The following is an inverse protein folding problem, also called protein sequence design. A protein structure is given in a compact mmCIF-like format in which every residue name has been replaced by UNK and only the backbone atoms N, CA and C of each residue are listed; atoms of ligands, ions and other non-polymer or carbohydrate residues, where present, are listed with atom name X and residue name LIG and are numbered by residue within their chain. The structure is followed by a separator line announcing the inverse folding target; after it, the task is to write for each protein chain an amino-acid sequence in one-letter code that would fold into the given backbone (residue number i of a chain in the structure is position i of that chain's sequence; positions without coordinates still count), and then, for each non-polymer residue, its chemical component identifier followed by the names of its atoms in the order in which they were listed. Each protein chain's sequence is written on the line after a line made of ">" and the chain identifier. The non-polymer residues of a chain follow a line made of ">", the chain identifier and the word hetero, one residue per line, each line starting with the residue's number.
data_IF_327990646293
#
_entry.id   IF_327990646293
#
_cell.length_a   1.000
_cell.length_b   1.000
_cell.length_c   1.000
_cell.angle_alpha   90.00
_cell.angle_beta   90.00
_cell.angle_gamma   90.00
#
_symmetry.space_group_name_H-M   'P 1'
#
loop_
_entity.id
_entity.type
_entity.pdbx_description
1 polymer ?
#
# COMPACT_ATOMS: atom_id res chain seq x y z
N UNK A 1 -2.42 -31.14 15.72
CA UNK A 1 -0.59 -31.03 15.54
C UNK A 1 -0.01 -29.55 15.18
N UNK A 2 -0.24 -28.97 16.64
CA UNK A 2 0.64 -27.37 16.67
C UNK A 2 2.41 -26.90 15.59
N UNK A 3 2.34 -26.59 14.63
CA UNK A 3 3.15 -26.05 14.02
C UNK A 3 4.17 -25.23 14.79
N UNK A 4 5.14 -25.50 15.23
CA UNK A 4 6.08 -24.70 15.78
C UNK A 4 6.17 -23.57 15.35
N UNK A 5 5.70 -22.10 15.63
CA UNK A 5 6.36 -21.51 14.84
C UNK A 5 7.48 -20.88 15.28
N UNK A 6 8.19 -20.49 13.86
CA UNK A 6 9.90 -20.91 13.14
C UNK A 6 10.10 -19.04 14.02
N UNK A 7 10.66 -18.96 14.92
CA UNK A 7 11.08 -17.71 15.55
C UNK A 7 11.99 -16.67 14.17
N UNK A 8 11.16 -15.47 14.68
CA UNK A 8 11.40 -14.94 12.97
C UNK A 8 12.52 -14.01 13.33
N UNK A 9 13.62 -14.56 12.72
CA UNK A 9 14.93 -14.30 12.22
C UNK A 9 14.61 -12.96 11.24
N UNK A 10 15.84 -11.82 11.88
CA UNK A 10 15.85 -10.67 11.19
C UNK A 10 17.03 -10.97 10.05
N UNK A 11 16.38 -10.28 8.78
CA UNK A 11 17.01 -10.12 7.38
C UNK A 11 19.06 -9.86 7.82
N UNK A 12 19.80 -11.08 7.42
CA UNK A 12 20.82 -10.46 7.02
C UNK A 12 21.51 -9.54 6.49
N UNK A 13 22.68 -8.91 6.25
CA UNK A 13 22.82 -7.60 5.98
C UNK A 13 22.85 -7.86 4.01
N UNK A 14 23.10 -9.18 4.13
CA UNK A 14 23.69 -9.44 2.44
C UNK A 14 22.00 -9.24 1.62
N UNK A 15 20.90 -10.17 2.40
CA UNK A 15 19.89 -10.04 1.79
C UNK A 15 18.80 -8.80 2.44
N UNK A 16 19.41 -8.20 3.42
CA UNK A 16 18.61 -6.64 3.35
C UNK A 16 18.89 -5.94 1.53
N UNK A 17 19.96 -5.95 1.74
CA UNK A 17 20.77 -5.50 0.30
C UNK A 17 19.72 -5.61 -0.85
N UNK A 18 20.06 -7.19 -1.35
CA UNK A 18 19.58 -7.58 -2.51
C UNK A 18 17.71 -7.46 -2.60
N UNK A 19 17.36 -7.43 -1.68
CA UNK A 19 15.96 -7.26 -1.34
C UNK A 19 15.68 -5.67 -1.68
N UNK A 20 16.24 -4.25 -1.15
CA UNK A 20 16.35 -3.38 -1.40
C UNK A 20 16.80 -2.91 -2.47
N UNK A 21 17.60 -3.92 -3.56
CA UNK A 21 17.64 -3.29 -4.39
C UNK A 21 16.79 -3.92 -5.79
N UNK A 22 16.48 -5.40 -5.63
CA UNK A 22 15.10 -5.58 -5.72
C UNK A 22 14.04 -4.93 -6.14
N UNK A 23 13.31 -4.38 -4.89
CA UNK A 23 12.25 -3.31 -4.44
C UNK A 23 12.22 -2.30 -5.18
N UNK A 24 13.81 -1.46 -5.08
CA UNK A 24 14.13 -0.32 -6.05
C UNK A 24 13.63 -0.60 -7.21
N UNK A 25 14.03 -1.11 -7.79
CA UNK A 25 13.80 -1.73 -9.50
C UNK A 25 12.55 -1.91 -9.77
N UNK A 26 11.89 -2.46 -8.88
CA UNK A 26 10.45 -2.77 -9.44
C UNK A 26 9.83 -1.55 -8.93
N UNK A 27 9.92 -0.93 -7.99
CA UNK A 27 9.12 0.59 -8.07
C UNK A 27 9.81 1.30 -8.55
N UNK A 28 10.45 1.25 -9.43
CA UNK A 28 10.98 1.87 -10.82
C UNK A 28 10.26 1.61 -11.82
N UNK A 29 10.31 0.55 -12.04
CA UNK A 29 9.74 -0.30 -13.02
C UNK A 29 8.45 0.04 -13.11
N UNK A 30 7.54 -0.28 -12.20
CA UNK A 30 6.07 0.54 -12.48
C UNK A 30 5.65 1.87 -12.54
N UNK A 31 6.69 2.65 -11.84
CA UNK A 31 6.39 3.76 -11.92
C UNK A 31 6.98 4.23 -13.41
N UNK A 32 7.57 3.55 -13.85
CA UNK A 32 7.98 3.89 -15.88
C UNK A 32 6.67 3.50 -16.48
N UNK A 33 6.43 2.79 -15.96
CA UNK A 33 5.32 2.02 -16.42
C UNK A 33 4.11 2.75 -16.61
N UNK A 34 3.49 3.50 -15.89
CA UNK A 34 2.89 4.30 -15.20
C UNK A 34 3.20 5.61 -15.90
N UNK A 35 4.18 6.19 -15.78
CA UNK A 35 4.58 7.72 -16.48
C UNK A 35 4.28 7.19 -18.05
N UNK A 36 4.47 6.40 -18.66
CA UNK A 36 4.83 6.07 -20.00
C UNK A 36 3.14 6.31 -20.79
N UNK A 37 2.25 5.59 -19.41
CA UNK A 37 0.71 6.13 -19.68
C UNK A 37 0.28 7.13 -19.78
N UNK A 38 1.09 7.59 -19.06
CA UNK A 38 0.62 9.46 -19.05
C UNK A 38 0.97 10.35 -20.20
N UNK A 39 1.91 9.93 -20.43
CA UNK A 39 3.00 10.93 -21.90
C UNK A 39 1.99 10.84 -22.94
N UNK A 40 1.03 9.15 -23.43
CA UNK A 40 0.27 9.33 -24.61
C UNK A 40 -0.68 10.95 -24.68
N UNK A 41 -1.20 10.92 -23.64
CA UNK A 41 -2.33 11.79 -23.21
C UNK A 41 -2.02 12.93 -23.44
N UNK A 42 -1.07 13.63 -22.74
CA UNK A 42 -0.82 14.91 -23.29
C UNK A 42 -0.12 15.43 -24.11
N UNK A 43 0.60 14.40 -25.05
CA UNK A 43 1.08 14.61 -27.07
C UNK A 43 -0.16 14.58 -27.17
N UNK A 44 -0.92 13.92 -27.02
CA UNK A 44 -2.54 13.79 -28.25
C UNK A 44 -3.09 15.35 -28.47
N UNK A 45 -3.20 15.66 -27.30
CA UNK A 45 -3.62 17.71 -27.03
C UNK A 45 -2.89 18.41 -28.16
N UNK A 46 -1.77 18.62 -28.26
CA UNK A 46 -0.65 18.96 -29.07
C UNK A 46 -0.66 18.36 -30.65
N UNK A 47 -0.75 16.95 -31.06
CA UNK A 47 -0.16 16.75 -31.81
C UNK A 47 -1.96 16.93 -32.94
N UNK A 48 -1.98 17.54 -33.00
CA UNK A 48 -3.25 18.01 -34.42
C UNK A 48 -2.76 18.19 -35.72
N UNK A 49 -1.04 18.17 -35.68
CA UNK A 49 -0.45 18.55 -36.86
C UNK A 49 1.06 17.84 -37.04
N UNK A 50 0.44 16.43 -37.46
CA UNK A 50 1.47 15.73 -38.26
C UNK A 50 1.03 14.26 -38.37
N UNK A 51 0.15 14.25 -39.90
CA UNK A 51 0.15 12.47 -40.27
C UNK A 51 1.51 11.38 -40.39
N UNK A 52 1.51 10.46 -39.29
CA UNK A 52 2.34 9.23 -39.47
C UNK A 52 1.74 8.29 -38.81
N UNK A 53 0.66 7.61 -38.92
CA UNK A 53 1.02 6.22 -38.58
C UNK A 53 2.35 5.44 -37.52
N UNK A 54 2.74 5.94 -36.77
CA UNK A 54 3.82 4.88 -36.41
C UNK A 54 3.07 4.18 -35.34
N UNK A 55 2.41 2.80 -35.77
CA UNK A 55 2.57 1.19 -35.19
C UNK A 55 3.39 0.80 -34.37
N UNK A 56 3.48 1.78 -33.40
CA UNK A 56 4.11 0.59 -31.70
C UNK A 56 3.09 0.96 -30.99
N UNK A 57 2.54 -0.06 -30.59
CA UNK A 57 1.63 -0.21 -29.44
C UNK A 57 2.39 0.10 -28.31
N UNK A 58 2.42 0.87 -27.69
CA UNK A 58 2.82 1.42 -26.37
C UNK A 58 2.26 0.43 -25.71
N UNK A 59 2.59 -0.96 -25.45
CA UNK A 59 2.67 -2.31 -24.68
C UNK A 59 2.83 -2.25 -23.47
N UNK A 60 2.44 -1.45 -22.07
CA UNK A 60 2.81 -0.78 -20.70
C UNK A 60 2.16 -2.05 -20.14
N UNK A 61 2.90 -2.86 -19.74
CA UNK A 61 2.21 -4.00 -18.90
C UNK A 61 1.29 -3.45 -17.40
N UNK A 62 1.08 -2.28 -16.96
CA UNK A 62 -0.07 -1.36 -16.68
C UNK A 62 -0.95 -0.56 -17.20
N UNK A 63 -1.77 -0.74 -18.18
CA UNK A 63 -2.50 -0.28 -19.36
C UNK A 63 -3.85 0.04 -18.42
N UNK A 64 -4.28 -0.90 -17.70
CA UNK A 64 -5.40 -0.83 -16.82
C UNK A 64 -5.08 -0.52 -15.24
N UNK A 65 -6.34 0.21 -15.00
CA UNK A 65 -6.04 -0.03 -12.99
C UNK A 65 -5.91 -1.25 -12.53
N UNK A 66 -6.77 -2.16 -12.99
CA UNK A 66 -6.66 -4.07 -12.65
C UNK A 66 -5.37 -4.19 -12.41
N UNK A 67 -4.63 -3.76 -13.50
CA UNK A 67 -3.12 -3.71 -13.93
C UNK A 67 -2.10 -3.75 -12.98
N UNK A 68 -2.14 -2.40 -12.68
CA UNK A 68 -1.74 -1.72 -11.96
C UNK A 68 -1.84 -1.99 -10.64
N UNK A 69 -3.02 -2.26 -10.03
CA UNK A 69 -3.22 -2.82 -8.72
C UNK A 69 -2.60 -4.30 -8.53
N UNK A 70 -2.72 -4.94 -9.10
CA UNK A 70 -1.83 -6.52 -9.09
C UNK A 70 -0.29 -6.43 -9.14
N UNK A 71 0.13 -5.53 -10.01
CA UNK A 71 1.46 -5.36 -9.84
C UNK A 71 1.90 -5.14 -8.78
N UNK A 72 1.26 -3.62 -8.13
CA UNK A 72 1.18 -2.89 -6.70
C UNK A 72 1.15 -3.89 -5.95
N UNK A 73 0.32 -4.76 -6.07
CA UNK A 73 -0.31 -5.92 -4.88
C UNK A 73 0.82 -7.08 -4.25
N UNK A 74 1.24 -7.30 -5.81
CA UNK A 74 3.24 -8.28 -5.13
C UNK A 74 4.29 -7.06 -4.47
N UNK A 75 4.05 -6.08 -4.65
CA UNK A 75 5.26 -4.83 -4.25
C UNK A 75 4.74 -4.92 -2.59
N UNK A 76 3.35 -4.59 -2.31
CA UNK A 76 2.89 -5.22 -0.88
C UNK A 76 2.95 -5.94 -0.49
N UNK A 77 2.63 -7.19 -1.10
CA UNK A 77 3.12 -8.78 0.21
C UNK A 77 4.40 -8.72 -0.08
N UNK A 78 5.59 -8.05 -0.69
CA UNK A 78 7.16 -8.28 -0.58
C UNK A 78 7.17 -7.51 0.69
N UNK A 79 6.62 -6.35 0.47
CA UNK A 79 6.63 -5.26 1.71
C UNK A 79 6.78 -5.80 2.58
N UNK A 80 5.70 -6.30 2.98
CA UNK A 80 5.07 -7.07 4.54
C UNK A 80 5.79 -8.46 4.95
N UNK A 81 5.91 -9.34 4.04
CA UNK A 81 7.13 -10.15 4.49
C UNK A 81 7.97 -9.69 5.11
N UNK A 82 8.82 -8.56 4.72
CA UNK A 82 9.90 -7.80 5.77
C UNK A 82 9.76 -8.03 7.31
N UNK A 83 10.53 -8.83 8.07
CA UNK A 83 10.51 -9.06 9.19
C UNK A 83 10.23 -8.13 10.14
N UNK A 84 9.24 -7.52 11.06
CA UNK A 84 8.69 -6.82 11.92
C UNK A 84 9.98 -6.52 13.19
N UNK A 85 11.18 -7.21 12.89
CA UNK A 85 12.32 -7.35 13.94
C UNK A 85 13.75 -5.70 13.30
N UNK A 86 14.01 -5.18 14.12
CA UNK A 86 15.08 -4.62 13.83
C UNK A 86 16.62 -5.51 13.31
N UNK A 87 17.54 -4.75 12.24
CA UNK A 87 17.01 -3.65 11.60
C UNK A 87 16.04 -3.18 10.65
N UNK A 88 15.21 -4.16 9.98
CA UNK A 88 14.93 -5.00 9.27
C UNK A 88 13.29 -4.02 8.85
N UNK A 89 12.67 -3.52 10.36
CA UNK A 89 11.41 -2.96 10.59
C UNK A 89 11.38 -1.62 9.89
N UNK A 90 12.37 -0.80 9.60
CA UNK A 90 12.43 0.31 8.89
C UNK A 90 12.89 0.39 7.54
N UNK A 91 12.97 -0.55 7.07
CA UNK A 91 12.75 -0.92 5.59
C UNK A 91 11.49 -1.55 5.31
N UNK A 92 10.74 -2.26 6.15
CA UNK A 92 9.38 -2.36 5.89
C UNK A 92 8.96 -1.03 5.57
N UNK A 93 8.30 0.16 6.98
CA UNK A 93 8.23 0.81 6.76
C UNK A 93 8.34 1.93 5.74
N UNK A 94 9.45 1.97 5.49
CA UNK A 94 9.83 3.37 4.30
C UNK A 94 9.36 2.77 3.17
N UNK A 95 9.35 1.27 2.55
CA UNK A 95 8.56 1.08 1.45
C UNK A 95 7.45 1.06 1.64
N UNK A 96 6.88 0.78 2.05
CA UNK A 96 5.21 0.94 2.26
C UNK A 96 4.86 2.20 2.56
N UNK A 97 5.44 3.34 3.03
CA UNK A 97 5.20 4.81 3.51
C UNK A 97 5.77 4.81 1.64
N UNK A 98 6.67 4.75 0.97
CA UNK A 98 6.81 4.66 -0.76
C UNK A 98 5.57 4.32 -1.28
N UNK A 99 5.23 3.20 -1.09
CA UNK A 99 4.16 2.65 -1.80
C UNK A 99 2.79 3.00 -1.43
N UNK A 100 2.47 3.51 -0.66
CA UNK A 100 1.25 3.97 -0.26
C UNK A 100 1.11 6.01 -1.08
N UNK A 101 2.23 6.30 -1.24
CA UNK A 101 2.13 7.29 -1.35
C UNK A 101 2.41 7.31 -3.24
N UNK A 102 2.77 6.62 -3.56
CA UNK A 102 2.72 6.19 -5.33
C UNK A 102 1.67 5.86 -6.04
N UNK A 103 0.94 4.83 -4.65
CA UNK A 103 -0.38 4.05 -5.34
C UNK A 103 -1.32 5.44 -5.10
N UNK A 104 -1.46 5.93 -4.23
CA UNK A 104 -2.26 7.28 -3.82
C UNK A 104 -2.14 7.86 -4.98
N UNK A 105 -1.30 8.76 -5.45
CA UNK A 105 -1.47 9.33 -6.62
C UNK A 105 -1.19 8.65 -8.06
N UNK A 106 -1.09 7.36 -8.15
CA UNK A 106 -1.08 6.69 -9.05
C UNK A 106 -2.49 6.51 -9.62
N UNK A 107 -3.79 6.00 -8.88
CA UNK A 107 -5.15 5.74 -8.81
C UNK A 107 -5.63 7.31 -9.75
N UNK A 108 -5.53 7.88 -9.77
CA UNK A 108 -6.77 9.25 -10.19
C UNK A 108 -5.87 9.32 -11.42
N UNK A 109 -4.61 8.88 -12.10
CA UNK A 109 -4.29 8.92 -13.09
C UNK A 109 -5.00 7.54 -14.39
N UNK A 110 -5.95 6.82 -13.55
CA UNK A 110 -6.22 5.64 -14.59
C UNK A 110 -7.82 6.49 -14.61
N UNK A 111 -8.90 5.92 -15.83
CA UNK A 111 -9.86 6.26 -15.95
C UNK A 111 -11.02 5.50 -14.44
N UNK A 112 -12.03 6.46 -14.09
CA UNK A 112 -12.40 5.23 -13.00
C UNK A 112 -13.92 4.25 -13.86
N UNK A 113 -14.25 3.27 -13.52
CA UNK A 113 -14.79 2.35 -14.26
C UNK A 113 -16.04 1.34 -13.08
N UNK A 114 -16.78 1.34 -13.31
CA UNK A 114 -17.54 0.64 -11.98
C UNK A 114 -16.88 -0.91 -11.91
N UNK A 115 -16.67 -1.71 -13.34
CA UNK A 115 -16.21 -3.00 -12.52
C UNK A 115 -14.72 -3.37 -11.69
N UNK A 116 -13.80 -2.13 -11.48
CA UNK A 116 -12.67 -2.22 -11.09
C UNK A 116 -13.01 -1.46 -9.67
N UNK A 117 -14.16 -0.66 -9.23
CA UNK A 117 -14.01 -0.24 -8.14
C UNK A 117 -13.91 -1.37 -6.51
N UNK A 118 -14.59 -2.72 -7.05
CA UNK A 118 -14.79 -3.15 -6.00
C UNK A 118 -13.20 -4.19 -5.54
N UNK A 119 -12.09 -4.58 -6.95
CA UNK A 119 -10.83 -4.67 -6.59
C UNK A 119 -10.06 -3.65 -5.75
N UNK A 120 -10.46 -2.49 -6.39
CA UNK A 120 -9.51 -1.17 -5.68
C UNK A 120 -10.16 -1.23 -4.53
N UNK A 121 -11.33 -1.20 -3.90
CA UNK A 121 -12.18 -1.67 -2.68
C UNK A 121 -10.99 -2.55 -2.05
N UNK A 122 -11.12 -3.71 -2.58
CA UNK A 122 -10.52 -5.15 -1.66
C UNK A 122 -8.88 -4.58 -1.35
N UNK A 123 -8.26 -3.64 -2.79
CA UNK A 123 -6.77 -3.50 -2.14
C UNK A 123 -6.60 -2.65 -1.06
N UNK A 124 -7.60 -1.70 -1.04
CA UNK A 124 -7.42 -0.67 -0.16
C UNK A 124 -7.51 -1.03 1.11
N UNK A 125 -7.97 -1.93 1.72
CA UNK A 125 -8.77 -2.41 2.86
C UNK A 125 -7.33 -3.55 3.02
N UNK A 126 -6.36 -4.30 2.10
CA UNK A 126 -5.39 -4.86 2.24
C UNK A 126 -4.47 -3.96 2.70
N UNK A 127 -4.10 -2.76 2.42
CA UNK A 127 -3.53 -1.68 2.51
C UNK A 127 -3.68 -1.15 3.79
N UNK A 128 -5.11 -0.96 4.47
CA UNK A 128 -5.27 -0.63 6.01
C UNK A 128 -4.83 -1.81 6.80
N UNK A 129 -4.98 -3.20 6.20
CA UNK A 129 -4.58 -4.14 7.01
C UNK A 129 -3.28 -4.27 7.20
N UNK A 130 -2.23 -3.74 6.18
CA UNK A 130 -0.87 -3.87 6.23
C UNK A 130 -0.95 -2.79 7.02
N UNK A 131 -1.07 -1.89 7.30
CA UNK A 131 -0.54 -0.54 7.90
C UNK A 131 -1.14 -1.03 9.14
N UNK A 132 -1.93 -1.33 9.94
CA UNK A 132 -2.33 -1.89 11.56
C UNK A 132 -1.49 -2.87 11.76
N UNK A 133 -1.37 -3.82 10.82
CA UNK A 133 0.32 -5.17 11.41
C UNK A 133 1.55 -4.22 11.20
N UNK A 134 1.91 -3.29 10.08
CA UNK A 134 3.22 -2.33 10.79
C UNK A 134 3.20 -1.95 12.03
N UNK A 135 2.11 -1.30 12.14
CA UNK A 135 1.66 0.05 13.32
C UNK A 135 1.89 -0.92 14.93
N UNK A 136 1.35 -1.87 14.87
CA UNK A 136 1.27 -3.22 15.66
C UNK A 136 2.70 -3.71 15.98
N UNK A 137 3.00 -3.67 15.07
CA UNK A 137 4.81 -4.78 14.92
C UNK A 137 4.42 -6.15 14.13
N UNK A 138 3.29 -6.68 14.32
CA UNK A 138 3.00 -7.90 13.85
C UNK A 138 3.38 -8.24 12.56
N UNK A 139 4.00 -9.57 12.17
CA UNK A 139 3.89 -10.53 10.89
C UNK A 139 2.92 -10.11 10.48
N UNK A 140 3.35 -10.13 9.02
CA UNK A 140 2.58 -10.32 8.07
C UNK A 140 1.67 -12.04 7.57
N UNK A 141 0.72 -12.43 7.40
CA UNK A 141 -0.20 -13.87 7.34
C UNK A 141 0.06 -13.12 5.53
N UNK A 142 0.47 -13.54 4.43
CA UNK A 142 0.39 -13.36 2.74
C UNK A 142 -1.11 -14.10 2.27
N UNK A 143 -1.46 -15.19 3.08
CA UNK A 143 -2.66 -16.09 3.17
C UNK A 143 -3.83 -15.51 3.38
N UNK A 144 -4.05 -15.38 4.63
CA UNK A 144 -5.36 -14.55 5.61
C UNK A 144 -5.24 -13.22 5.30
N UNK A 145 -3.97 -12.61 4.77
CA UNK A 145 -4.08 -10.55 4.68
C UNK A 145 -4.51 -10.29 6.34
N UNK A 146 -3.90 -10.86 7.26
CA UNK A 146 -4.06 -10.30 8.17
C UNK A 146 -2.54 -10.10 9.19
N UNK A 147 -2.55 -9.22 9.56
CA UNK A 147 -1.20 -9.22 11.01
C UNK A 147 -1.29 -10.04 11.85
N UNK A 148 -0.48 -11.02 12.30
CA UNK A 148 -0.32 -12.02 13.11
C UNK A 148 0.75 -11.40 14.02
N UNK A 149 0.46 -11.54 15.79
CA UNK A 149 1.13 -11.38 16.71
C UNK A 149 2.28 -12.21 16.55
N UNK A 150 3.36 -12.23 16.73
CA UNK A 150 4.70 -12.98 16.63
C UNK A 150 5.00 -13.87 18.30
N UNK A 151 4.90 -14.88 18.62
CA UNK A 151 4.87 -15.15 19.87
C UNK A 151 6.14 -14.66 20.39
N UNK A 152 6.56 -13.89 21.23
CA UNK A 152 7.82 -13.22 21.91
C UNK A 152 8.62 -15.00 22.04
N UNK A 153 9.70 -14.76 21.50
CA UNK A 153 10.55 -15.87 21.90
C UNK A 153 11.62 -16.08 22.98
N UNK A 154 10.08 -16.77 23.79
CA UNK A 154 11.17 -17.33 25.02
C UNK A 154 12.58 -16.94 25.26
N UNK A 155 12.73 -15.90 26.30
CA UNK A 155 13.72 -15.52 27.45
C UNK A 155 15.04 -17.20 27.33
N UNK A 156 16.31 -16.77 27.45
CA UNK A 156 17.08 -17.99 27.45
C UNK A 156 16.91 -18.34 29.01
N UNK A 157 16.65 -19.78 29.79
CA UNK A 157 16.69 -20.02 30.54
C UNK A 157 18.08 -19.86 31.39
N UNK A 158 17.84 -19.52 32.69
CA UNK A 158 19.30 -19.32 33.36
C UNK A 158 19.78 -17.78 33.30
N UNK A 159 19.85 -16.74 34.51
CA UNK A 159 20.58 -15.77 34.70
C UNK A 159 20.55 -14.45 34.84
N UNK A 160 20.05 -14.19 35.87
CA UNK A 160 19.85 -12.70 36.94
C UNK A 160 20.37 -11.81 35.50
N UNK A 161 19.41 -11.28 34.92
CA UNK A 161 20.15 -9.81 34.56
C UNK A 161 18.60 -9.08 34.60
N UNK A 162 18.11 -8.41 34.75
CA UNK A 162 16.75 -7.26 34.55
C UNK A 162 16.08 -7.53 33.03
N UNK A 163 14.98 -7.59 33.33
CA UNK A 163 14.02 -8.04 32.40
C UNK A 163 14.48 -6.79 30.89
N UNK A 164 15.17 -6.83 30.10
CA UNK A 164 15.45 -6.37 29.22
C UNK A 164 14.23 -7.34 28.27
N UNK A 165 13.50 -6.09 28.19
CA UNK A 165 12.31 -6.76 27.16
C UNK A 165 12.95 -6.58 25.76
N UNK A 166 12.62 -7.62 25.30
CA UNK A 166 13.07 -7.85 24.20
C UNK A 166 12.13 -6.83 22.64
N UNK A 167 12.84 -5.80 23.06
CA UNK A 167 12.22 -4.85 22.16
C UNK A 167 11.40 -5.14 20.80
N UNK A 168 10.24 -4.97 20.95
CA UNK A 168 9.48 -5.56 19.37
C UNK A 168 9.81 -4.10 18.54
N UNK A 169 10.09 -4.01 17.72
CA UNK A 169 10.57 -3.30 16.60
C UNK A 169 10.26 -1.75 16.92
N UNK A 170 11.08 -0.48 17.39
CA UNK A 170 10.81 0.50 17.71
C UNK A 170 9.48 0.79 16.84
N UNK A 171 9.03 1.33 17.58
CA UNK A 171 6.83 2.39 17.18
C UNK A 171 8.04 2.97 16.19
N UNK A 172 6.80 3.22 15.11
CA UNK A 172 7.02 4.24 13.88
C UNK A 172 7.10 5.68 14.48
N UNK A 173 8.24 6.18 13.97
CA UNK A 173 8.35 7.61 14.43
C UNK A 173 7.41 8.17 13.89
N UNK A 174 7.21 9.65 14.95
CA UNK A 174 6.32 10.36 15.00
C UNK A 174 6.06 11.16 13.71
N UNK A 175 7.53 11.62 13.02
CA UNK A 175 7.39 12.22 11.85
C UNK A 175 7.06 10.75 10.73
N UNK A 176 6.77 9.70 10.90
CA UNK A 176 6.73 8.73 9.88
C UNK A 176 5.16 8.85 10.05
N UNK A 177 4.69 8.84 10.89
CA UNK A 177 2.72 8.32 11.67
C UNK A 177 2.82 9.67 10.48
N UNK A 178 3.31 11.36 11.02
CA UNK A 178 2.60 12.02 10.45
C UNK A 178 2.25 12.32 9.08
N UNK A 179 3.73 11.44 8.69
CA UNK A 179 3.78 11.37 7.09
C UNK A 179 2.95 10.55 6.85
N UNK A 180 2.76 9.23 7.28
CA UNK A 180 1.03 8.25 6.73
C UNK A 180 0.36 8.84 6.63
N UNK A 181 0.09 9.70 8.02
CA UNK A 181 -1.59 9.77 8.18
C UNK A 181 -1.52 11.40 6.74
N UNK A 182 -0.78 12.26 6.46
CA UNK A 182 -0.61 13.25 5.27
C UNK A 182 -0.71 12.60 4.11
N UNK A 183 -0.31 11.63 3.82
CA UNK A 183 -0.38 10.71 2.79
C UNK A 183 -2.46 10.18 2.63
N UNK A 184 -2.50 9.36 3.73
CA UNK A 184 -3.82 8.54 3.56
C UNK A 184 -5.00 9.74 3.44
N UNK A 185 -5.29 10.95 4.29
CA UNK A 185 -5.87 11.86 3.69
C UNK A 185 -5.94 12.49 2.87
N UNK A 186 -4.51 12.91 2.25
CA UNK A 186 -4.65 13.27 0.84
C UNK A 186 -4.81 12.97 0.07
N UNK A 187 -4.93 11.65 -0.27
CA UNK A 187 -4.46 10.06 -0.88
C UNK A 187 -6.50 9.92 -0.98
N UNK A 188 -7.18 10.10 0.41
CA UNK A 188 -8.66 9.97 -0.02
C UNK A 188 -9.39 11.09 -0.39
N UNK A 189 -9.08 12.55 -0.28
CA UNK A 189 -9.26 13.40 -1.03
C UNK A 189 -9.31 13.39 -2.66
N UNK A 190 -7.95 12.88 -3.11
CA UNK A 190 -7.76 12.81 -4.32
C UNK A 190 -8.41 11.80 -4.89
N UNK A 191 -8.88 10.78 -4.25
CA UNK A 191 -10.06 9.56 -4.33
C UNK A 191 -11.22 9.92 -4.77
N UNK A 192 -11.89 10.74 -4.36
CA UNK A 192 -13.02 10.85 -3.99
C UNK A 192 -13.31 11.84 -5.19
N UNK A 193 -12.70 13.00 -5.53
CA UNK A 193 -12.21 13.83 -6.39
C UNK A 193 -12.54 13.20 -7.85
N UNK A 194 -11.09 11.91 -7.97
CA UNK A 194 -11.57 10.84 -9.11
C UNK A 194 -12.85 10.19 -9.34
N UNK A 195 -13.29 10.16 -7.70
CA UNK A 195 -14.81 8.90 -8.38
C UNK A 195 -16.16 10.14 -8.92
N UNK A 196 -15.93 11.36 -8.32
CA UNK A 196 -16.72 12.24 -9.21
C UNK A 196 -17.01 12.29 -10.50
N UNK A 197 -15.34 11.95 -11.16
CA UNK A 197 -15.79 12.14 -12.76
C UNK A 197 -15.98 10.76 -12.96
N UNK A 198 -16.67 9.72 -12.61
CA UNK A 198 -16.88 8.44 -12.94
C UNK A 198 -18.94 9.09 -13.51
N UNK A 199 -19.33 9.48 -12.87
CA UNK A 199 -20.30 10.37 -13.49
C UNK A 199 -20.44 10.88 -14.68
N UNK A 200 -19.65 11.78 -14.92
CA UNK A 200 -18.95 12.33 -16.54
C UNK A 200 -19.18 10.69 -17.71
N UNK A 201 -19.19 9.67 -16.61
CA UNK A 201 -19.30 8.60 -17.98
C UNK A 201 -20.40 7.76 -18.05
N UNK A 202 -21.29 7.81 -16.87
CA UNK A 202 -23.01 7.53 -17.08
C UNK A 202 -23.79 9.13 -16.51
N UNK A 203 -24.12 9.58 -17.82
CA UNK A 203 -24.66 11.49 -18.08
C UNK A 203 -25.73 11.40 -16.99
N UNK A 204 -25.97 11.02 -16.16
CA UNK A 204 -27.29 11.39 -15.01
C UNK A 204 -26.74 10.80 -13.38
N UNK A 205 -26.06 10.01 -13.73
CA UNK A 205 -26.21 9.18 -11.73
C UNK A 205 -24.56 9.67 -11.22
N UNK A 206 -25.40 10.47 -10.25
CA UNK A 206 -23.96 10.19 -8.74
C UNK A 206 -23.56 9.30 -8.40
N UNK A 207 -22.52 9.51 -8.54
CA UNK A 207 -21.14 8.28 -8.23
C UNK A 207 -21.79 7.81 -7.07
N UNK A 208 -22.00 8.39 -5.74
CA UNK A 208 -22.67 7.58 -4.21
C UNK A 208 -23.82 7.13 -5.01
N UNK A 209 -24.83 7.16 -5.95
CA UNK A 209 -25.61 6.13 -6.11
C UNK A 209 -25.27 5.15 -7.00
N UNK A 210 -24.13 4.94 -7.86
CA UNK A 210 -23.30 3.77 -8.59
C UNK A 210 -22.46 3.32 -7.09
N UNK A 211 -22.13 3.99 -5.89
CA UNK A 211 -21.64 3.08 -4.89
C UNK A 211 -22.53 2.02 -3.77
N UNK A 212 -23.36 2.67 -3.65
CA UNK A 212 -24.82 2.19 -2.93
C UNK A 212 -24.80 1.22 -3.64
N UNK A 213 -25.68 1.28 -4.86
CA UNK A 213 -26.50 -0.06 -5.88
C UNK A 213 -24.88 -1.12 -5.72
N UNK A 214 -23.66 -0.73 -5.92
CA UNK A 214 -22.87 -1.58 -5.43
C UNK A 214 -22.97 -2.49 -4.58
N UNK A 215 -22.99 -1.76 -3.08
CA UNK A 215 -22.93 -2.11 -1.80
C UNK A 215 -21.49 -1.59 -1.10
N UNK A 216 -20.72 -0.76 -1.80
CA UNK A 216 -19.23 -0.08 -1.65
C UNK A 216 -19.51 0.94 -1.46
N UNK A 217 -20.38 1.79 -0.76
CA UNK A 217 -20.24 3.52 -0.06
C UNK A 217 -19.63 2.86 1.03
N UNK A 218 -20.34 2.03 2.55
CA UNK A 218 -19.95 1.99 3.36
C UNK A 218 -17.77 1.44 3.64
N UNK A 219 -17.69 0.77 2.83
CA UNK A 219 -16.26 0.50 2.32
C UNK A 219 -15.39 1.38 2.42
N UNK A 220 -15.68 2.51 1.38
CA UNK A 220 -14.99 3.97 0.91
C UNK A 220 -15.38 4.87 2.11
N UNK A 221 -16.32 4.64 2.95
CA UNK A 221 -16.59 5.99 3.81
C UNK A 221 -15.34 5.41 4.73
N UNK A 222 -15.45 4.19 5.34
CA UNK A 222 -14.48 3.50 6.48
C UNK A 222 -13.41 3.60 6.22
N UNK A 223 -12.60 3.84 4.92
CA UNK A 223 -11.48 3.15 3.95
C UNK A 223 -10.25 4.27 5.39
N UNK A 224 -9.40 3.64 5.71
CA UNK A 224 -8.67 3.61 6.94
C UNK A 224 -8.94 4.45 8.07
N UNK A 225 -10.03 3.84 8.42
CA UNK A 225 -10.99 4.53 9.54
C UNK A 225 -9.82 3.84 10.53
N UNK A 226 -9.64 2.08 10.85
CA UNK A 226 -8.21 1.24 11.13
C UNK A 226 -7.19 2.15 11.82
N UNK A 227 -6.29 2.52 10.27
CA UNK A 227 -5.23 2.94 10.67
C UNK A 227 -5.24 4.36 11.02
N UNK A 228 -5.88 5.30 11.08
CA UNK A 228 -6.13 6.67 11.32
C UNK A 228 -6.37 6.42 12.66
N UNK A 229 -7.22 4.98 13.38
CA UNK A 229 -7.57 5.61 15.07
C UNK A 229 -6.42 4.99 15.24
N UNK A 230 -5.77 3.74 14.77
CA UNK A 230 -4.49 3.29 15.60
C UNK A 230 -3.59 4.72 15.74
N UNK A 231 -3.54 5.71 14.66
CA UNK A 231 -2.06 6.57 15.37
C UNK A 231 -2.80 7.36 15.70
N UNK A 232 -4.16 7.83 16.07
CA UNK A 232 -4.66 9.00 16.76
C UNK A 232 -5.07 8.20 18.68
N UNK A 233 -4.62 7.44 18.80
CA UNK A 233 -5.03 6.65 19.93
C UNK A 233 -3.58 7.02 21.33
N UNK A 234 -2.69 7.76 20.58
CA UNK A 234 -1.25 8.15 21.55
C UNK A 234 -1.47 9.17 22.16
N UNK A 235 -2.66 10.07 22.21
CA UNK A 235 -2.42 11.74 22.58
C UNK A 235 -3.03 11.54 24.03
N UNK A 236 -2.79 10.27 24.55
CA UNK A 236 -3.44 10.27 25.95
C UNK A 236 -3.03 9.46 26.95
N UNK A 237 -1.61 9.78 27.25
CA UNK A 237 -0.57 9.41 27.92
C UNK A 237 -0.28 10.37 29.18
N UNK A 238 -1.59 10.89 30.00
CA UNK A 238 -1.09 11.54 31.41
C UNK A 238 -0.77 10.83 32.14
#
# INVERSE_FOLDING_TARGET
>A
MEAAASPLKALSPVQERKLRDFLEDRFLELTRNFKKRCVPAVLCIFRFRSTRPSSEPTSTTVATLADYLRESHTLFSLTLQIPPTPPSASLRTTFLLRLTGDIMGAIPGYRPTPDVLPQLLDWLNDLDRGWLAVLRGQAWDADARVGTDVPHALQPPDGDAPASTTVLGSPLSQTERTRLRSLLIGGTAQLEEWLVNLDAARSDADYTMVLETMGLQQGFDDLFSGTLTEMGSFDGAV
#
